data_IF_836341284241
#
_entry.id   IF_836341284241
#
_cell.length_a   1.000
_cell.length_b   1.000
_cell.length_c   1.000
_cell.angle_alpha   90.00
_cell.angle_beta   90.00
_cell.angle_gamma   90.00
#
_symmetry.space_group_name_H-M   'P 1'
#
loop_
_entity.id
_entity.type
_entity.pdbx_description
1 polymer ?
#
# COMPACT_ATOMS: atom_id res chain seq x y z
N UNK A 1 11.68 7.30 7.68
CA UNK A 1 11.26 7.90 9.31
C UNK A 1 11.40 7.56 10.68
N UNK A 2 11.49 6.10 11.23
CA UNK A 2 11.89 5.38 12.01
C UNK A 2 13.29 6.12 12.23
N UNK A 3 14.63 5.92 11.45
CA UNK A 3 15.79 6.52 11.53
C UNK A 3 15.94 7.27 12.11
N UNK A 4 15.30 8.53 11.17
CA UNK A 4 15.31 9.91 11.59
C UNK A 4 14.62 10.47 12.92
N UNK A 5 13.81 9.79 13.52
CA UNK A 5 13.15 9.73 14.80
C UNK A 5 14.03 8.84 15.87
N UNK A 6 15.17 8.65 15.76
CA UNK A 6 16.31 7.57 16.33
C UNK A 6 16.08 6.78 17.03
N UNK A 7 15.35 6.02 16.22
CA UNK A 7 14.31 4.01 16.92
C UNK A 7 15.38 3.67 16.81
N UNK A 8 15.81 2.56 17.83
CA UNK A 8 16.72 2.08 18.06
C UNK A 8 16.99 0.75 17.85
N UNK A 9 16.05 0.44 17.34
CA UNK A 9 15.53 -0.86 16.58
C UNK A 9 14.58 -0.71 16.07
N UNK A 10 14.84 -0.99 14.72
CA UNK A 10 13.82 -1.35 13.37
C UNK A 10 13.76 -2.89 12.87
N UNK A 11 12.47 -3.27 12.86
CA UNK A 11 12.19 -4.65 12.40
C UNK A 11 11.38 -4.40 11.09
N UNK A 12 11.59 -5.45 10.08
CA UNK A 12 10.73 -5.80 8.64
C UNK A 12 10.28 -6.83 8.97
N UNK A 13 9.09 -7.01 8.61
CA UNK A 13 8.27 -8.37 8.25
C UNK A 13 7.98 -8.14 7.09
N UNK A 14 8.88 -9.40 6.19
CA UNK A 14 7.80 -8.82 4.19
C UNK A 14 7.72 -10.76 4.45
N UNK A 15 6.66 -11.20 4.04
CA UNK A 15 6.41 -12.40 3.41
C UNK A 15 7.45 -12.78 2.58
N UNK A 16 8.00 -14.00 2.59
CA UNK A 16 8.36 -14.65 1.58
C UNK A 16 7.81 -15.32 0.10
N UNK A 17 8.00 -14.99 -0.95
CA UNK A 17 7.75 -16.10 -2.27
C UNK A 17 7.27 -17.39 -2.45
N UNK A 18 7.15 -18.37 -3.25
CA UNK A 18 6.99 -19.27 -3.15
C UNK A 18 8.62 -20.59 -2.96
N UNK A 19 9.34 -19.57 -3.26
CA UNK A 19 11.21 -19.85 -2.96
C UNK A 19 11.32 -19.96 -1.77
N UNK A 20 10.85 -19.37 -0.80
CA UNK A 20 11.31 -19.12 0.55
C UNK A 20 12.25 -17.54 0.25
N UNK A 21 12.30 -16.89 -0.25
CA UNK A 21 13.16 -15.93 -0.98
C UNK A 21 12.24 -14.67 -0.70
N UNK A 22 13.07 -13.72 -0.17
CA UNK A 22 12.38 -12.16 -0.50
C UNK A 22 12.67 -11.56 -1.65
N UNK A 23 12.31 -10.84 -1.78
CA UNK A 23 12.46 -10.00 -3.25
C UNK A 23 13.75 -9.04 -2.81
N UNK A 24 14.67 -9.03 -4.04
CA UNK A 24 16.24 -8.59 -4.06
C UNK A 24 16.21 -6.90 -3.49
N UNK A 25 15.15 -6.78 -4.42
CA UNK A 25 14.88 -5.08 -4.16
C UNK A 25 14.39 -4.22 -2.89
N UNK A 26 13.73 -5.20 -1.93
CA UNK A 26 13.48 -4.86 -0.74
C UNK A 26 14.50 -5.34 0.08
N UNK A 27 15.57 -6.36 0.07
CA UNK A 27 16.37 -6.11 0.54
C UNK A 27 17.15 -5.16 0.53
N UNK A 28 18.31 -5.06 -0.42
CA UNK A 28 18.96 -3.54 -0.68
C UNK A 28 18.55 -2.49 -0.43
N UNK A 29 16.85 -2.15 -0.23
CA UNK A 29 16.30 -1.20 0.00
C UNK A 29 16.85 -1.14 1.71
N UNK A 30 16.58 -1.95 2.29
CA UNK A 30 16.32 -2.13 3.85
C UNK A 30 17.91 -2.09 4.38
N UNK A 31 18.64 -3.01 3.50
CA UNK A 31 20.16 -2.57 3.77
C UNK A 31 20.61 -1.04 3.62
N UNK A 32 20.28 -0.28 2.44
CA UNK A 32 20.80 0.92 2.06
C UNK A 32 19.80 2.04 3.30
N UNK A 33 19.24 1.22 3.99
CA UNK A 33 18.20 2.55 4.91
C UNK A 33 19.16 2.24 6.45
N UNK A 34 19.79 0.96 6.06
CA UNK A 34 20.07 0.69 7.73
C UNK A 34 19.18 -0.57 8.60
N UNK A 35 18.21 -0.89 7.81
CA UNK A 35 17.21 -2.26 8.95
C UNK A 35 18.20 -3.63 8.53
N UNK A 36 18.13 -3.79 9.94
CA UNK A 36 19.53 -5.33 10.10
C UNK A 36 18.43 -6.41 10.10
N UNK A 37 17.20 -6.12 10.82
CA UNK A 37 16.35 -7.08 11.25
C UNK A 37 15.02 -7.60 10.41
N UNK A 38 15.26 -8.65 10.01
CA UNK A 38 14.52 -8.87 8.92
C UNK A 38 13.19 -10.47 9.33
N UNK A 39 12.15 -10.43 9.43
CA UNK A 39 11.53 -11.55 9.37
C UNK A 39 11.02 -11.99 8.34
N UNK A 40 11.39 -13.30 8.05
CA UNK A 40 10.08 -13.64 6.91
C UNK A 40 9.05 -14.23 6.88
N UNK A 41 8.23 -13.48 7.38
CA UNK A 41 6.40 -13.85 7.24
C UNK A 41 5.63 -12.53 6.95
N UNK A 42 4.49 -12.62 6.67
CA UNK A 42 3.55 -11.66 6.73
C UNK A 42 2.28 -12.15 7.15
N UNK A 43 1.23 -11.02 6.52
CA UNK A 43 -0.19 -11.59 7.31
C UNK A 43 -0.71 -11.32 8.55
N UNK A 44 -1.60 -11.78 9.12
CA UNK A 44 -1.97 -11.44 10.21
C UNK A 44 -1.32 -12.43 11.82
N UNK A 45 -0.40 -13.35 11.20
CA UNK A 45 0.58 -14.20 12.11
C UNK A 45 2.07 -13.02 12.07
N UNK A 46 2.51 -12.21 11.82
CA UNK A 46 3.44 -11.31 11.47
C UNK A 46 3.29 -10.49 12.81
N UNK A 47 2.02 -9.81 12.12
CA UNK A 47 1.45 -8.69 13.81
C UNK A 47 1.21 -9.44 14.95
N UNK A 48 0.68 -10.46 14.89
CA UNK A 48 0.57 -11.10 16.52
C UNK A 48 2.27 -11.32 17.01
N UNK A 49 2.96 -11.49 15.71
CA UNK A 49 4.02 -12.01 16.45
C UNK A 49 4.90 -10.88 17.01
N UNK A 50 5.05 -9.60 16.34
CA UNK A 50 5.64 -8.46 16.73
C UNK A 50 4.71 -7.84 17.75
N UNK A 51 3.52 -8.14 18.07
CA UNK A 51 2.77 -7.16 19.24
C UNK A 51 2.61 -8.20 20.49
N UNK A 52 3.07 -9.36 20.52
CA UNK A 52 3.24 -10.16 21.81
C UNK A 52 5.11 -11.18 21.26
N UNK A 53 5.59 -11.23 20.61
CA UNK A 53 6.53 -11.61 20.59
C UNK A 53 6.42 -13.24 20.72
N UNK A 54 7.76 -13.83 19.87
CA UNK A 54 7.90 -15.48 19.93
C UNK A 54 9.19 -15.77 20.45
N UNK A 55 9.60 -17.03 20.54
CA UNK A 55 11.23 -17.42 20.81
C UNK A 55 12.41 -16.66 19.72
N UNK A 56 11.85 -16.05 18.72
CA UNK A 56 12.67 -16.08 17.62
C UNK A 56 12.18 -14.30 17.21
N UNK A 57 11.24 -14.11 17.75
CA UNK A 57 10.38 -12.47 17.33
C UNK A 57 10.34 -11.35 18.40
N UNK A 58 11.27 -10.91 18.85
CA UNK A 58 11.33 -10.20 20.08
C UNK A 58 9.97 -9.03 19.65
N UNK A 59 8.84 -8.65 21.06
CA UNK A 59 7.70 -7.65 20.51
C UNK A 59 8.55 -6.61 20.59
N UNK A 60 7.75 -5.38 19.36
CA UNK A 60 8.06 -4.36 19.06
C UNK A 60 7.06 -3.29 20.11
N UNK A 61 7.22 -1.65 19.83
CA UNK A 61 6.33 -1.22 20.46
C UNK A 61 5.40 -0.52 19.92
N UNK A 62 5.77 -0.30 18.60
CA UNK A 62 5.00 0.10 17.35
C UNK A 62 4.88 -0.89 16.11
N UNK A 63 3.73 -1.23 15.30
CA UNK A 63 3.62 -1.71 14.12
C UNK A 63 2.81 -0.41 12.80
N UNK A 64 4.06 -0.34 12.02
CA UNK A 64 3.70 0.43 10.74
C UNK A 64 3.78 -0.16 9.52
N UNK A 65 2.70 0.50 8.61
CA UNK A 65 2.61 -0.31 7.20
C UNK A 65 1.43 -0.83 6.58
N UNK A 66 0.98 -0.31 5.71
CA UNK A 66 -0.11 -1.02 4.68
C UNK A 66 0.23 -2.46 4.86
N UNK A 67 -1.11 -3.10 4.41
CA UNK A 67 -1.38 -4.38 4.15
C UNK A 67 -2.84 -4.59 4.16
N UNK A 68 -3.32 -5.80 3.13
CA UNK A 68 -4.77 -6.11 3.30
C UNK A 68 -5.25 -5.99 3.96
N UNK A 69 -6.61 -6.61 4.10
CA UNK A 69 -7.84 -6.34 4.89
C UNK A 69 -7.16 -7.10 5.95
N UNK A 70 -6.95 -8.29 6.23
CA UNK A 70 -5.97 -9.32 7.35
C UNK A 70 -5.08 -8.46 8.42
N UNK A 71 -3.94 -7.96 7.59
CA UNK A 71 -3.18 -7.21 8.06
C UNK A 71 -4.25 -6.04 9.07
N UNK A 72 -4.58 -5.44 8.26
CA UNK A 72 -5.39 -4.61 8.75
C UNK A 72 -6.20 -4.59 10.05
N UNK A 73 -7.29 -5.84 10.11
CA UNK A 73 -7.68 -6.48 11.06
C UNK A 73 -7.13 -6.54 12.23
N UNK A 74 -6.02 -7.28 11.67
CA UNK A 74 -4.79 -8.03 13.07
C UNK A 74 -4.61 -6.52 13.68
N UNK A 75 -3.71 -5.37 13.27
CA UNK A 75 -3.21 -4.40 13.48
C UNK A 75 -4.54 -3.70 14.80
N UNK A 76 -5.85 -3.62 14.15
CA UNK A 76 -7.18 -3.15 15.05
C UNK A 76 -7.44 -4.07 15.98
N UNK A 77 -7.02 -6.01 16.41
CA UNK A 77 -6.75 -6.52 17.39
C UNK A 77 -5.84 -6.68 17.95
N UNK A 78 -4.79 -5.99 17.64
CA UNK A 78 -3.21 -6.04 18.67
C UNK A 78 -3.55 -4.60 18.98
N UNK A 79 -4.04 -3.55 18.75
CA UNK A 79 -3.95 -2.33 19.42
C UNK A 79 -4.43 -2.01 21.08
N UNK A 80 -3.28 -1.45 21.67
CA UNK A 80 -3.33 -1.42 22.72
C UNK A 80 -2.75 -2.07 23.52
N UNK A 81 -2.17 -3.23 22.71
CA UNK A 81 -1.13 -4.41 23.65
C UNK A 81 -0.16 -3.59 22.43
N UNK A 82 -0.08 -3.19 21.84
CA UNK A 82 1.29 -2.86 20.82
C UNK A 82 0.32 -1.37 20.09
N UNK A 83 1.23 0.20 19.81
CA UNK A 83 0.93 1.11 19.10
C UNK A 83 0.59 0.51 17.67
N UNK A 84 0.10 1.54 16.65
CA UNK A 84 -0.48 1.29 15.28
C UNK A 84 0.08 2.44 14.91
N UNK A 85 -0.05 2.72 13.64
CA UNK A 85 0.24 3.81 12.90
C UNK A 85 -1.31 4.22 12.10
N UNK A 86 -2.03 3.40 11.72
CA UNK A 86 -3.43 3.85 11.02
C UNK A 86 -4.15 2.04 10.69
N UNK A 87 -5.29 2.59 10.98
CA UNK A 87 -6.35 1.38 10.20
C UNK A 87 -6.23 1.37 8.14
N UNK A 88 -5.56 1.13 7.93
CA UNK A 88 -5.32 1.25 5.86
C UNK A 88 -6.69 1.02 5.53
N UNK A 89 -7.22 1.31 5.18
CA UNK A 89 -8.21 1.12 3.95
C UNK A 89 -8.00 0.84 2.93
N UNK A 90 -8.52 0.68 1.98
CA UNK A 90 -8.17 0.37 0.24
C UNK A 90 -7.62 1.85 -0.07
N UNK A 91 -6.74 1.53 -1.09
CA UNK A 91 -6.40 2.83 -1.54
C UNK A 91 -7.37 3.74 -2.63
N UNK A 92 -7.35 5.13 -2.14
CA UNK A 92 -8.32 6.08 -2.79
C UNK A 92 -6.64 6.80 -3.75
N UNK A 93 -7.69 7.44 -4.50
CA UNK A 93 -7.57 8.96 -5.01
C UNK A 93 -8.68 9.79 -5.28
N UNK A 94 -8.83 11.09 -5.32
CA UNK A 94 -9.43 12.11 -5.47
C UNK A 94 -8.72 13.69 -6.11
N UNK A 95 -9.36 13.44 -7.51
CA UNK A 95 -8.84 14.50 -8.53
C UNK A 95 -9.99 15.19 -8.55
N UNK A 96 -9.37 17.10 -7.64
CA UNK A 96 -10.23 17.77 -8.99
C UNK A 96 -9.67 18.66 -10.07
N UNK A 97 -10.49 18.77 -10.98
CA UNK A 97 -9.79 19.55 -12.29
C UNK A 97 -11.09 20.37 -12.76
N UNK A 98 -10.41 21.61 -13.22
CA UNK A 98 -11.20 22.64 -14.13
C UNK A 98 -10.89 22.20 -15.51
N UNK A 99 -11.98 23.01 -16.55
CA UNK A 99 -11.47 22.73 -17.68
C UNK A 99 -10.21 23.05 -18.41
N UNK A 100 -9.17 23.87 -18.02
CA UNK A 100 -7.61 23.72 -18.46
C UNK A 100 -7.06 23.04 -18.12
N UNK A 101 -7.51 21.23 -17.86
CA UNK A 101 -6.72 19.70 -17.38
C UNK A 101 -6.92 19.68 -18.30
N UNK A 102 -5.29 18.31 -18.68
CA UNK A 102 -5.31 17.36 -19.50
C UNK A 102 -5.85 15.87 -19.39
N UNK A 103 -6.89 15.84 -20.48
CA UNK A 103 -7.38 14.70 -20.00
C UNK A 103 -7.01 13.46 -20.41
N UNK A 104 -5.90 13.37 -20.83
CA UNK A 104 -5.59 12.02 -20.81
C UNK A 104 -4.29 11.58 -19.71
N UNK A 105 -4.06 12.85 -19.37
CA UNK A 105 -3.13 12.80 -17.38
C UNK A 105 -4.04 12.53 -16.35
N UNK A 106 -5.36 12.98 -16.43
CA UNK A 106 -6.34 12.70 -15.65
C UNK A 106 -6.70 11.67 -15.65
N UNK A 107 -6.87 10.56 -16.82
CA UNK A 107 -7.06 9.19 -17.34
C UNK A 107 -6.01 8.27 -16.45
N UNK A 108 -5.04 9.07 -16.97
CA UNK A 108 -3.83 8.12 -16.13
C UNK A 108 -3.53 8.09 -14.82
N UNK A 109 -3.66 9.28 -14.29
CA UNK A 109 -3.62 9.25 -12.81
C UNK A 109 -4.85 7.99 -12.13
N UNK A 110 -6.03 8.57 -12.68
CA UNK A 110 -7.14 7.55 -12.08
C UNK A 110 -7.05 5.92 -12.59
N UNK A 111 -6.52 5.79 -13.27
CA UNK A 111 -5.63 4.42 -13.65
C UNK A 111 -4.65 4.04 -12.53
N UNK A 112 -3.54 5.19 -12.65
CA UNK A 112 -2.42 4.11 -11.36
C UNK A 112 -2.87 4.13 -10.18
N UNK A 113 -4.21 4.41 -9.61
CA UNK A 113 -4.61 4.08 -8.69
C UNK A 113 -5.89 3.21 -8.39
N UNK A 114 -6.26 2.50 -9.56
CA UNK A 114 -7.21 1.08 -9.93
C UNK A 114 -6.13 0.62 -9.77
N UNK A 115 -5.42 0.09 -10.88
CA UNK A 115 -4.54 -1.20 -11.10
C UNK A 115 -4.00 -1.74 -9.34
N UNK A 116 -3.88 -0.48 -8.58
CA UNK A 116 -3.47 -0.99 -7.14
C UNK A 116 -4.62 -2.69 -6.44
N UNK A 117 -5.83 -2.44 -6.15
CA UNK A 117 -6.46 -3.17 -5.70
C UNK A 117 -7.81 -3.45 -6.31
N UNK A 118 -8.78 -4.29 -6.32
CA UNK A 118 -10.04 -4.31 -6.90
C UNK A 118 -10.88 -3.23 -5.79
N UNK A 119 -10.11 -3.11 -4.51
CA UNK A 119 -11.52 -2.05 -3.90
C UNK A 119 -10.84 -0.99 -3.78
N UNK A 120 -9.85 -0.43 -4.71
CA UNK A 120 -9.53 0.99 -4.90
C UNK A 120 -10.24 1.83 -5.28
N UNK A 121 -10.66 3.32 -5.41
CA UNK A 121 -11.39 3.88 -5.84
C UNK A 121 -10.50 5.37 -6.05
N UNK A 122 -10.88 5.42 -7.28
CA UNK A 122 -10.57 6.74 -8.18
C UNK A 122 -11.69 7.69 -8.50
N UNK A 123 -11.55 8.89 -8.11
CA UNK A 123 -12.72 9.79 -8.60
C UNK A 123 -11.56 11.22 -8.77
N UNK A 124 -12.88 11.37 -9.85
CA UNK A 124 -12.86 12.53 -10.74
C UNK A 124 -14.21 13.49 -10.35
N UNK A 125 -13.17 14.91 -9.68
CA UNK A 125 -14.43 16.22 -9.76
C UNK A 125 -14.30 17.09 -10.89
N UNK A 126 -14.83 17.34 -11.75
CA UNK A 126 -14.85 18.61 -12.37
C UNK A 126 -15.80 19.29 -12.45
N UNK A 127 -16.41 20.86 -12.74
CA UNK A 127 -17.24 21.76 -13.39
C UNK A 127 -17.43 21.65 -14.75
N UNK A 128 -16.93 21.03 -15.58
CA UNK A 128 -16.36 20.67 -17.03
C UNK A 128 -16.90 19.13 -17.21
N UNK A 129 -18.22 19.70 -18.22
CA UNK A 129 -18.85 18.11 -18.74
C UNK A 129 -17.79 17.67 -20.13
N UNK A 130 -17.26 19.02 -20.88
CA UNK A 130 -16.23 18.19 -21.74
C UNK A 130 -14.82 17.78 -20.86
N UNK A 131 -14.72 17.86 -20.28
CA UNK A 131 -13.23 16.96 -19.80
C UNK A 131 -13.99 15.90 -19.09
N UNK A 132 -15.18 15.68 -17.80
CA UNK A 132 -15.47 14.52 -17.82
C UNK A 132 -15.59 13.62 -18.63
N UNK A 133 -16.38 13.78 -19.53
CA UNK A 133 -16.64 13.01 -21.04
C UNK A 133 -15.04 12.68 -21.76
N UNK A 134 -14.52 13.38 -21.80
CA UNK A 134 -13.08 12.79 -22.11
C UNK A 134 -12.40 12.24 -21.87
N UNK A 135 -12.24 12.25 -20.20
CA UNK A 135 -11.32 11.43 -19.37
C UNK A 135 -12.02 10.19 -19.34
N UNK A 136 -13.18 10.23 -19.12
CA UNK A 136 -13.82 8.86 -19.46
C UNK A 136 -13.47 8.08 -20.83
N UNK A 137 -13.62 8.26 -21.93
CA UNK A 137 -12.89 8.02 -23.14
C UNK A 137 -11.77 7.58 -22.30
N UNK A 138 -10.76 8.02 -22.29
CA UNK A 138 -9.45 8.45 -22.24
C UNK A 138 -9.35 6.85 -21.11
N UNK A 139 -10.08 6.96 -20.14
CA UNK A 139 -9.94 6.06 -19.23
C UNK A 139 -10.42 4.57 -19.93
N UNK A 140 -11.36 4.15 -20.81
CA UNK A 140 -11.67 3.08 -21.73
C UNK A 140 -10.61 2.94 -22.64
N UNK A 141 -9.88 3.79 -23.04
CA UNK A 141 -8.87 3.20 -24.27
C UNK A 141 -7.07 3.03 -23.48
N UNK A 142 -6.90 3.67 -22.47
CA UNK A 142 -5.79 3.23 -21.34
C UNK A 142 -5.78 2.15 -20.78
N UNK A 143 -6.72 1.39 -19.90
CA UNK A 143 -7.52 0.52 -19.43
C UNK A 143 -7.04 -0.65 -20.11
N UNK A 144 -7.07 -1.24 -21.56
CA UNK A 144 -6.95 -1.98 -22.48
C UNK A 144 -5.59 -2.14 -22.38
N UNK A 145 -4.12 -1.15 -21.92
CA UNK A 145 -2.96 -1.45 -22.19
C UNK A 145 -2.51 -1.92 -21.31
N UNK A 146 -3.10 -1.64 -20.44
CA UNK A 146 -2.56 -2.15 -18.95
C UNK A 146 -2.61 -3.73 -18.53
N UNK A 147 -1.17 -4.04 -18.01
CA UNK A 147 -1.16 -5.32 -17.66
C UNK A 147 -1.91 -6.25 -16.75
N UNK A 148 -2.58 -5.14 -15.85
CA UNK A 148 -3.97 -5.21 -14.52
C UNK A 148 -5.09 -4.81 -15.15
N UNK A 149 -5.56 -4.83 -15.89
CA UNK A 149 -6.37 -4.78 -16.14
C UNK A 149 -7.88 -4.78 -16.11
N UNK A 150 -7.93 -6.02 -15.69
CA UNK A 150 -8.60 -6.97 -14.85
C UNK A 150 -9.10 -6.37 -13.54
N UNK A 151 -7.50 -6.08 -12.37
CA UNK A 151 -7.76 -5.49 -11.18
C UNK A 151 -8.29 -3.90 -11.33
N UNK A 152 -7.67 -3.29 -12.47
CA UNK A 152 -8.25 -1.46 -12.63
C UNK A 152 -9.34 -1.93 -12.80
N UNK A 153 -9.77 -2.30 -13.45
CA UNK A 153 -11.61 -2.31 -14.11
C UNK A 153 -12.57 -2.59 -13.02
N UNK A 154 -12.34 -3.24 -11.64
CA UNK A 154 -13.10 -3.70 -10.60
C UNK A 154 -13.79 -2.57 -9.77
#
# INVERSE_FOLDING_TARGET
PAKVAGVPRIVMAAPPGRNGKLNPYVLVTAEKIGIKEIYKMGGAQAVAALAFGTESVPRVNKITGPGNIFVTLAKKAVYGHVDIDMLAGPSEILIVADDSANPVYLAADLLSQAEHDPLASAILITDSERIARTVATEVEEQLKELPREEIAAA
#
